data_IF_555926274160
#
_entry.id   IF_555926274160
#
_cell.length_a   1.000
_cell.length_b   1.000
_cell.length_c   1.000
_cell.angle_alpha   90.00
_cell.angle_beta   90.00
_cell.angle_gamma   90.00
#
_symmetry.space_group_name_H-M   'P 1'
#
loop_
_entity.id
_entity.type
_entity.pdbx_description
1 polymer ?
#
# COMPACT_ATOMS: atom_id res chain seq x y z
N UNK A 1 14.34 -7.18 20.77
CA UNK A 1 14.55 -8.17 19.02
C UNK A 1 16.00 -7.64 18.65
N UNK A 2 16.76 -8.40 19.00
CA UNK A 2 18.22 -8.16 18.27
C UNK A 2 18.25 -7.81 16.80
N UNK A 3 18.12 -6.08 16.14
CA UNK A 3 18.23 -5.82 15.04
C UNK A 3 19.33 -6.68 14.15
N UNK A 4 20.02 -7.45 14.52
CA UNK A 4 21.54 -7.74 13.84
C UNK A 4 21.18 -8.69 12.24
N UNK A 5 19.60 -8.75 11.83
CA UNK A 5 19.31 -9.73 10.95
C UNK A 5 18.28 -8.76 10.14
N UNK A 6 18.15 -7.47 10.23
CA UNK A 6 17.43 -6.53 9.78
C UNK A 6 17.54 -5.82 8.62
N UNK A 7 17.54 -5.80 7.75
CA UNK A 7 17.94 -4.66 6.60
C UNK A 7 16.38 -4.00 6.34
N UNK A 8 16.55 -2.54 6.15
CA UNK A 8 15.49 -1.37 5.53
C UNK A 8 15.35 -1.87 4.32
N UNK A 9 13.60 -2.05 3.76
CA UNK A 9 13.35 -2.40 2.34
C UNK A 9 12.19 -1.82 2.64
N UNK A 10 11.90 -2.17 1.00
CA UNK A 10 10.66 -0.95 0.39
C UNK A 10 10.47 -1.90 -1.11
N UNK A 11 9.00 -2.99 -0.73
CA UNK A 11 8.25 -2.76 -1.85
C UNK A 11 7.30 -1.89 -2.99
N UNK A 12 7.38 -1.96 -3.83
CA UNK A 12 6.95 -0.90 -4.44
C UNK A 12 5.90 -1.16 -5.74
N UNK A 13 4.26 -0.87 -5.60
CA UNK A 13 3.32 -1.47 -5.94
C UNK A 13 2.45 -0.35 -7.22
N UNK A 14 2.20 -0.82 -8.11
CA UNK A 14 1.94 0.15 -8.90
C UNK A 14 0.69 -0.27 -9.78
N UNK A 15 -0.37 0.51 -9.89
CA UNK A 15 -1.62 0.30 -11.00
C UNK A 15 -2.37 1.87 -11.60
N UNK A 16 -2.98 1.72 -12.47
CA UNK A 16 -3.25 2.74 -13.60
C UNK A 16 -4.65 2.35 -13.90
N UNK A 17 -5.42 3.32 -12.74
CA UNK A 17 -6.98 3.50 -12.86
C UNK A 17 -7.55 4.15 -14.15
N UNK A 18 -8.78 3.38 -14.92
CA UNK A 18 -9.19 4.17 -15.87
C UNK A 18 -10.05 5.39 -15.34
N UNK A 19 -10.64 6.72 -16.08
CA UNK A 19 -11.36 7.82 -16.07
C UNK A 19 -12.51 7.89 -15.84
N UNK A 20 -13.05 6.51 -14.60
CA UNK A 20 -14.64 6.57 -14.16
C UNK A 20 -13.99 6.34 -12.94
N UNK A 21 -15.27 6.94 -12.06
CA UNK A 21 -15.63 6.42 -10.62
C UNK A 21 -15.58 5.10 -10.39
N UNK A 22 -15.50 4.76 -9.83
CA UNK A 22 -15.40 3.25 -9.37
C UNK A 22 -14.58 2.33 -10.34
N UNK A 23 -14.25 2.76 -11.10
CA UNK A 23 -12.67 1.77 -11.90
C UNK A 23 -12.47 1.40 -10.80
N UNK A 24 -11.75 -0.10 -11.32
CA UNK A 24 -10.92 -0.86 -10.15
C UNK A 24 -9.87 -1.67 -10.96
N UNK A 25 -8.48 -1.77 -10.66
CA UNK A 25 -7.57 -2.60 -10.89
C UNK A 25 -7.00 -2.82 -10.04
N UNK A 26 -6.45 -4.38 -10.17
CA UNK A 26 -5.46 -5.04 -9.23
C UNK A 26 -4.29 -5.31 -9.72
N UNK A 27 -3.54 -5.65 -8.35
CA UNK A 27 -1.89 -5.46 -9.09
C UNK A 27 -1.44 -7.09 -7.60
N UNK A 28 -0.85 -7.60 -8.04
CA UNK A 28 0.14 -8.52 -7.21
C UNK A 28 1.14 -8.53 -6.95
N UNK A 29 1.37 -8.22 -5.43
CA UNK A 29 3.24 -8.24 -5.35
C UNK A 29 3.56 -9.52 -4.60
N UNK A 30 4.62 -10.09 -5.06
CA UNK A 30 5.16 -11.48 -4.82
C UNK A 30 6.06 -11.23 -3.88
N UNK A 31 6.62 -11.58 -2.55
CA UNK A 31 7.24 -11.19 -1.93
C UNK A 31 8.54 -12.31 -2.39
N UNK A 32 9.82 -11.87 -2.04
CA UNK A 32 11.10 -12.32 -2.71
C UNK A 32 11.52 -13.62 -1.42
N UNK A 33 11.65 -14.74 -1.91
CA UNK A 33 12.04 -16.00 -1.49
C UNK A 33 13.03 -16.07 -0.15
N UNK A 34 14.07 -15.47 -0.82
CA UNK A 34 15.21 -15.01 0.46
C UNK A 34 15.03 -14.46 1.58
N UNK A 35 13.86 -14.08 2.82
CA UNK A 35 13.59 -13.38 3.68
C UNK A 35 12.10 -12.79 3.33
N UNK A 36 11.97 -13.06 5.28
CA UNK A 36 10.83 -12.46 5.59
C UNK A 36 10.76 -11.56 5.54
N UNK A 37 9.58 -10.39 5.62
CA UNK A 37 9.09 -8.97 5.14
C UNK A 37 8.19 -8.65 6.39
N UNK A 38 8.61 -7.52 7.45
CA UNK A 38 8.21 -7.45 8.14
C UNK A 38 7.63 -5.56 7.40
N UNK A 39 6.55 -5.56 7.98
CA UNK A 39 5.67 -4.78 7.08
C UNK A 39 5.74 -3.45 8.36
N UNK A 40 6.40 -2.35 8.03
CA UNK A 40 6.21 -1.53 9.92
C UNK A 40 5.23 0.12 8.83
N UNK A 41 5.07 0.18 7.59
CA UNK A 41 3.99 1.48 7.29
C UNK A 41 4.15 1.38 5.92
N UNK A 42 2.78 1.87 5.35
CA UNK A 42 2.26 1.87 3.66
C UNK A 42 2.25 3.39 3.63
N UNK A 43 3.18 3.88 2.58
CA UNK A 43 3.01 5.36 1.94
C UNK A 43 2.56 5.27 0.22
N UNK A 44 1.90 6.43 -0.15
CA UNK A 44 0.72 5.90 -1.38
C UNK A 44 0.62 7.30 -1.84
N UNK A 45 0.89 7.49 -2.76
CA UNK A 45 0.47 8.60 -4.18
C UNK A 45 -0.33 7.88 -5.24
N UNK A 46 -1.45 9.31 -5.34
CA UNK A 46 -1.80 9.03 -6.76
C UNK A 46 -2.50 10.01 -6.42
N UNK A 47 -3.13 11.05 -7.66
CA UNK A 47 -3.52 12.01 -8.04
C UNK A 47 -4.12 12.27 -9.40
N UNK A 48 -4.55 13.24 -9.29
CA UNK A 48 -5.55 14.11 -10.38
C UNK A 48 -5.32 15.31 -9.81
N UNK A 49 -4.09 16.36 -10.91
CA UNK A 49 -3.69 17.53 -10.36
C UNK A 49 -4.39 18.32 -9.30
N UNK A 50 -3.97 18.57 -8.32
CA UNK A 50 -4.98 19.39 -7.27
C UNK A 50 -4.20 20.72 -7.53
N UNK A 51 -5.61 21.14 -7.78
CA UNK A 51 -5.15 22.84 -8.27
C UNK A 51 -5.33 24.13 -6.95
N UNK A 52 -5.70 23.69 -5.92
CA UNK A 52 -6.43 24.41 -4.90
C UNK A 52 -5.67 24.13 -3.61
N UNK A 53 -5.66 24.92 -2.34
CA UNK A 53 -5.06 24.74 -1.06
C UNK A 53 -5.73 23.70 -0.22
N UNK A 54 -6.85 23.78 -0.75
CA UNK A 54 -7.85 22.64 -0.22
C UNK A 54 -7.90 21.29 -0.56
N UNK A 55 -7.75 21.16 -1.71
CA UNK A 55 -7.26 19.70 -2.35
C UNK A 55 -6.01 19.96 -2.39
N UNK A 56 -4.42 20.66 -1.65
CA UNK A 56 -3.31 20.43 -1.35
C UNK A 56 -2.99 19.55 -0.21
N UNK A 57 -4.53 19.71 0.76
CA UNK A 57 -4.26 18.43 1.98
C UNK A 57 -4.91 17.20 1.93
N UNK A 58 -5.91 16.65 1.55
CA UNK A 58 -6.06 15.22 0.98
C UNK A 58 -7.10 15.16 0.32
N UNK A 59 -7.38 15.07 -1.21
CA UNK A 59 -7.90 14.16 -2.04
C UNK A 59 -8.50 12.45 -2.31
N UNK A 60 -8.94 11.74 -1.42
CA UNK A 60 -8.97 10.46 -1.44
C UNK A 60 -9.15 10.06 -2.93
N UNK A 61 -8.26 9.98 -3.59
CA UNK A 61 -8.08 9.55 -5.62
C UNK A 61 -8.67 7.93 -5.01
N UNK A 62 -8.33 7.36 -4.57
CA UNK A 62 -8.76 5.50 -4.63
C UNK A 62 -8.85 5.49 -3.39
N UNK A 63 -9.31 3.80 -2.92
CA UNK A 63 -9.16 2.90 -2.13
C UNK A 63 -8.84 1.93 -2.28
N UNK A 64 -8.30 1.52 -1.54
CA UNK A 64 -6.92 0.02 -1.36
C UNK A 64 -7.67 -0.99 -0.52
N UNK A 65 -8.07 -2.37 -0.99
CA UNK A 65 -7.73 -3.38 -0.35
C UNK A 65 -6.68 -4.74 -0.26
N UNK A 66 -5.93 -4.93 0.79
CA UNK A 66 -5.21 -5.86 0.54
C UNK A 66 -5.29 -7.14 1.45
N UNK A 67 -5.05 -8.21 0.57
CA UNK A 67 -5.74 -9.88 0.74
C UNK A 67 -4.30 -10.27 0.12
N UNK A 68 -3.79 -11.11 1.49
CA UNK A 68 -2.75 -12.24 0.94
C UNK A 68 -3.04 -13.73 0.55
N UNK A 69 -2.97 -13.48 -0.50
CA UNK A 69 -3.58 -14.88 -1.09
C UNK A 69 -2.89 -16.22 -0.95
N UNK A 70 -1.82 -16.00 0.14
CA UNK A 70 -1.08 -17.40 0.50
C UNK A 70 -1.61 -17.72 1.60
N UNK A 71 -2.09 -17.26 2.43
CA UNK A 71 -2.53 -17.31 3.65
C UNK A 71 -4.34 -17.07 3.77
N UNK A 72 -4.45 -16.19 2.60
CA UNK A 72 -6.40 -16.64 2.38
C UNK A 72 -7.24 -15.42 3.47
N UNK A 73 -5.96 -14.38 4.00
CA UNK A 73 -6.23 -13.22 4.96
C UNK A 73 -6.29 -12.13 4.41
N UNK A 74 -7.50 -11.46 5.23
CA UNK A 74 -7.45 -10.34 4.87
C UNK A 74 -6.73 -8.92 5.74
N UNK A 75 -6.50 -8.17 5.12
CA UNK A 75 -5.60 -7.32 6.37
C UNK A 75 -6.40 -5.61 6.52
N UNK A 76 -7.67 -5.63 6.11
CA UNK A 76 -8.88 -5.19 6.05
C UNK A 76 -9.54 -5.52 6.10
N UNK A 77 -10.92 -5.18 6.52
CA UNK A 77 -12.42 -5.51 6.90
C UNK A 77 -13.00 -4.92 5.34
N UNK A 78 -12.69 -3.97 5.14
CA UNK A 78 -13.90 -2.91 3.86
C UNK A 78 -12.06 -2.56 3.07
N UNK A 79 -12.43 -1.66 1.86
CA UNK A 79 -11.58 -1.21 1.22
C UNK A 79 -11.34 0.36 2.12
N UNK A 80 -10.18 0.45 2.35
CA UNK A 80 -9.72 1.73 2.80
C UNK A 80 -9.39 3.01 2.13
N UNK A 81 -9.62 3.87 2.32
CA UNK A 81 -9.31 5.31 1.35
C UNK A 81 -7.56 5.36 1.67
N UNK A 82 -7.18 5.96 0.71
CA UNK A 82 -5.81 6.67 0.64
C UNK A 82 -5.33 7.47 2.05
N UNK A 83 -6.28 8.41 2.19
CA UNK A 83 -5.89 9.00 3.39
C UNK A 83 -5.63 8.21 4.77
N UNK A 84 -6.93 7.56 5.16
CA UNK A 84 -6.64 6.11 6.35
C UNK A 84 -5.76 5.34 6.12
N UNK A 85 -5.24 4.96 4.72
CA UNK A 85 -4.13 3.52 4.72
C UNK A 85 -2.35 4.35 5.37
N UNK A 86 -2.60 5.81 4.51
CA UNK A 86 -0.96 6.02 4.01
C UNK A 86 -0.91 7.36 4.91
N UNK A 87 -1.71 7.73 5.73
CA UNK A 87 -1.24 9.18 6.27
C UNK A 87 -1.38 10.25 5.61
N UNK A 88 -0.46 11.28 6.13
CA UNK A 88 0.23 12.47 5.57
C UNK A 88 1.85 11.87 4.64
N UNK A 89 2.06 12.68 3.69
CA UNK A 89 3.51 12.51 3.48
C UNK A 89 4.27 12.94 4.72
N UNK A 90 3.71 14.09 6.12
CA UNK A 90 4.80 14.09 6.73
C UNK A 90 4.77 13.40 8.38
N UNK A 91 3.31 12.47 7.63
CA UNK A 91 3.06 11.88 9.14
C UNK A 91 2.42 10.25 8.61
N UNK A 92 3.55 9.96 8.05
CA UNK A 92 3.04 7.83 7.76
C UNK A 92 2.64 7.66 9.15
N UNK A 93 1.24 6.64 9.05
CA UNK A 93 0.91 5.84 9.77
C UNK A 93 2.08 4.35 9.94
N UNK A 94 2.82 4.81 10.99
CA UNK A 94 3.54 3.67 11.62
C UNK A 94 2.55 2.30 12.16
N UNK A 95 2.88 1.25 11.72
CA UNK A 95 2.00 0.01 12.24
C UNK A 95 2.93 0.03 14.06
N UNK A 96 2.48 -0.32 15.05
CA UNK A 96 3.25 -0.14 16.28
C UNK A 96 3.98 -2.10 16.78
N UNK A 97 3.24 -2.38 15.57
CA UNK A 97 3.09 -3.77 15.42
C UNK A 97 3.45 -4.45 13.95
N UNK A 98 4.28 -4.69 13.45
CA UNK A 98 4.47 -4.59 12.24
C UNK A 98 3.68 -6.40 12.05
N UNK A 99 3.42 -6.66 10.41
CA UNK A 99 3.02 -7.39 10.03
C UNK A 99 4.10 -8.54 9.45
N UNK A 100 3.97 -9.52 9.55
CA UNK A 100 5.16 -10.85 8.93
C UNK A 100 5.17 -11.43 7.95
N UNK A 101 5.38 -11.16 6.85
CA UNK A 101 4.69 -12.11 6.13
C UNK A 101 6.47 -12.99 5.30
N UNK A 102 5.75 -14.10 5.00
CA UNK A 102 6.48 -15.19 4.87
C UNK A 102 7.16 -15.00 3.45
N UNK A 103 8.16 -15.73 3.31
CA UNK A 103 9.15 -16.07 1.49
C UNK A 103 8.05 -16.32 0.99
N UNK A 104 7.99 -15.36 -0.66
CA UNK A 104 6.91 -15.74 -1.50
C UNK A 104 5.79 -15.69 -1.15
N UNK A 105 5.51 -15.21 -0.13
CA UNK A 105 3.92 -13.95 0.44
C UNK A 105 3.19 -13.83 -1.11
N UNK A 106 1.69 -13.64 -1.72
CA UNK A 106 1.13 -13.28 -2.48
C UNK A 106 0.31 -12.09 -1.73
N UNK A 107 0.93 -11.33 -2.07
CA UNK A 107 -0.27 -10.14 -1.85
C UNK A 107 -0.75 -9.31 -3.13
N UNK A 108 -2.34 -9.22 -2.87
CA UNK A 108 -3.36 -9.17 -3.94
C UNK A 108 -3.70 -7.49 -3.30
N UNK A 109 -3.77 -6.65 -4.03
CA UNK A 109 -3.95 -4.92 -4.15
C UNK A 109 -5.12 -4.82 -4.87
N UNK A 110 -5.76 -4.06 -4.08
CA UNK A 110 -7.24 -3.86 -5.32
C UNK A 110 -7.75 -2.63 -4.78
N UNK A 111 -7.28 -1.63 -6.30
CA UNK A 111 -7.90 -0.40 -6.11
C UNK A 111 -9.19 -0.01 -6.69
N UNK A 112 -9.27 1.25 -6.42
CA UNK A 112 -10.82 1.49 -6.84
C UNK A 112 -10.94 3.18 -6.86
N UNK A 113 -11.04 3.51 -8.01
CA UNK A 113 -11.47 4.69 -8.54
C UNK A 113 -11.84 5.82 -7.51
N UNK A 114 -12.00 6.77 -6.69
CA UNK A 114 -13.33 7.86 -6.54
C UNK A 114 -13.40 8.38 -7.14
N UNK A 115 -12.64 9.19 -8.23
CA UNK A 115 -12.80 10.45 -9.38
C UNK A 115 -12.63 9.70 -10.77
N UNK A 116 -13.70 10.37 -11.24
CA UNK A 116 -13.99 10.46 -12.82
C UNK A 116 -12.81 10.95 -13.42
N UNK A 117 -11.47 10.96 -13.20
CA UNK A 117 -9.88 11.46 -13.87
C UNK A 117 -9.30 10.04 -13.92
N UNK A 118 -8.29 9.79 -14.18
CA UNK A 118 -7.42 8.49 -14.84
C UNK A 118 -6.94 8.92 -13.52
N UNK A 119 -5.86 7.76 -12.61
CA UNK A 119 -5.32 8.26 -11.48
C UNK A 119 -4.20 6.83 -12.01
N UNK A 120 -2.88 7.61 -11.61
CA UNK A 120 -1.45 6.73 -11.38
C UNK A 120 -1.34 6.54 -10.05
N UNK A 121 -1.24 5.14 -9.42
CA UNK A 121 -1.17 5.39 -7.89
C UNK A 121 0.03 4.62 -7.92
N UNK A 122 1.23 4.74 -7.05
CA UNK A 122 2.21 4.43 -6.26
C UNK A 122 2.21 4.07 -4.71
N UNK A 123 1.77 2.59 -4.38
CA UNK A 123 2.26 2.20 -3.14
C UNK A 123 3.18 1.38 -2.85
N UNK A 124 4.04 2.25 -1.86
CA UNK A 124 5.00 1.74 -1.01
C UNK A 124 5.31 1.02 0.14
N UNK A 125 5.49 -0.20 0.01
CA UNK A 125 5.80 -1.12 1.40
C UNK A 125 6.96 -0.53 2.03
N UNK A 126 6.72 0.33 2.80
CA UNK A 126 8.47 0.09 4.17
C UNK A 126 8.23 -0.46 5.31
N UNK A 127 9.30 -1.46 5.59
CA UNK A 127 9.64 -2.51 6.51
C UNK A 127 11.09 -2.78 6.37
N UNK A 128 11.08 -4.31 7.21
CA UNK A 128 12.86 -4.86 7.34
C UNK A 128 12.30 -6.09 6.16
N UNK A 129 13.39 -6.60 6.31
CA UNK A 129 13.75 -7.96 5.53
C UNK A 129 14.39 -8.51 6.90
N UNK A 130 13.62 -9.89 7.19
CA UNK A 130 14.42 -10.32 8.35
C UNK A 130 15.28 -11.78 7.56
N UNK A 131 16.49 -11.42 7.68
CA UNK A 131 17.46 -12.57 7.00
C UNK A 131 17.16 -13.95 7.85
N UNK A 132 17.00 -15.44 7.38
CA UNK A 132 16.88 -16.25 8.23
C UNK A 132 18.36 -17.24 8.18
#
# INVERSE_FOLDING_TARGET
MDNTNSLPFVYVVTASLGAAVGATSSTTLIMQADSRFELMGIMGTGGVDATTENSLQYPNSFTVSIRDQTTGRDLMSAPVPQRVLCGNAFKQFLEKRGIIFEPQSNLLFTFTNLTAAANNITLALHGYKIIL
#
